data_IF_400644649755
#
_entry.id   IF_400644649755
#
_cell.length_a   1.000
_cell.length_b   1.000
_cell.length_c   1.000
_cell.angle_alpha   90.00
_cell.angle_beta   90.00
_cell.angle_gamma   90.00
#
_symmetry.space_group_name_H-M   'P 1'
#
loop_
_entity.id
_entity.type
_entity.pdbx_description
1 polymer ?
#
# COMPACT_ATOMS: atom_id res chain seq x y z
N UNK A 1 -13.56 -26.83 -1.21
CA UNK A 1 -12.39 -25.77 -1.56
C UNK A 1 -12.61 -24.30 -2.87
N UNK A 2 -13.18 -23.84 -1.79
CA UNK A 2 -12.93 -22.57 -2.26
C UNK A 2 -12.17 -21.75 -3.10
N UNK A 3 -11.36 -21.69 -3.94
CA UNK A 3 -10.87 -20.52 -4.02
C UNK A 3 -10.30 -19.40 -3.81
N UNK A 4 -9.23 -19.02 -3.81
CA UNK A 4 -8.74 -18.53 -2.50
C UNK A 4 -8.46 -17.11 -3.69
N UNK A 5 -9.38 -16.21 -3.99
CA UNK A 5 -9.64 -15.65 -5.90
C UNK A 5 -9.01 -14.02 -4.89
N UNK A 6 -7.66 -14.01 -5.00
CA UNK A 6 -7.13 -12.84 -5.12
C UNK A 6 -7.90 -11.89 -6.52
N UNK A 7 -8.43 -10.48 -6.07
CA UNK A 7 -8.35 -9.79 -7.25
C UNK A 7 -7.63 -8.77 -7.23
N UNK A 8 -7.22 -8.26 -8.39
CA UNK A 8 -6.87 -6.88 -8.57
C UNK A 8 -7.29 -5.78 -8.19
N UNK A 9 -7.11 -5.16 -7.62
CA UNK A 9 -7.53 -3.88 -6.97
C UNK A 9 -7.16 -2.66 -8.09
N UNK A 10 -5.90 -2.89 -8.93
CA UNK A 10 -5.81 -1.88 -9.93
C UNK A 10 -7.25 -1.78 -10.93
N UNK A 11 -7.28 -0.86 -11.26
CA UNK A 11 -8.58 -0.44 -11.75
C UNK A 11 -10.17 -1.40 -11.17
N UNK A 12 -10.33 -1.38 -9.92
CA UNK A 12 -11.48 -2.17 -9.63
C UNK A 12 -12.24 -0.70 -8.95
N UNK A 13 -13.38 -0.52 -9.13
CA UNK A 13 -14.26 0.54 -8.66
C UNK A 13 -14.25 0.48 -6.74
N UNK A 14 -14.63 -0.16 -6.27
CA UNK A 14 -14.80 -0.13 -4.47
C UNK A 14 -14.12 -0.86 -3.99
N UNK A 15 -13.09 -0.36 -3.08
CA UNK A 15 -12.02 -1.40 -2.65
C UNK A 15 -12.82 -1.23 -1.01
N UNK A 16 -13.21 -2.64 -0.50
CA UNK A 16 -14.08 -2.78 0.90
C UNK A 16 -13.24 -2.25 2.20
N UNK A 17 -13.78 -1.19 2.64
CA UNK A 17 -13.46 -0.40 3.67
C UNK A 17 -12.24 -1.37 4.84
N UNK A 18 -11.42 -0.65 5.23
CA UNK A 18 -10.05 -0.89 6.09
C UNK A 18 -9.90 0.01 7.64
N UNK A 19 -11.00 0.46 7.36
CA UNK A 19 -11.18 1.71 8.52
C UNK A 19 -11.61 0.45 9.86
N UNK A 20 -10.34 0.91 10.86
CA UNK A 20 -10.10 0.15 11.86
C UNK A 20 -9.76 -1.50 12.15
N UNK A 21 -9.24 -1.69 10.92
CA UNK A 21 -8.57 -2.99 10.55
C UNK A 21 -7.57 -2.70 11.17
N UNK A 22 -6.63 -4.08 12.06
CA UNK A 22 -5.65 -4.19 12.26
C UNK A 22 -4.86 -4.60 11.58
N UNK A 23 -3.51 -4.09 10.87
CA UNK A 23 -2.52 -4.72 10.47
C UNK A 23 -1.54 -5.77 11.05
N UNK A 24 -1.76 -6.96 10.91
CA UNK A 24 -1.27 -8.08 12.03
C UNK A 24 -0.26 -8.67 11.63
N UNK A 25 0.18 -8.61 10.40
CA UNK A 25 1.46 -9.60 9.80
C UNK A 25 1.66 -8.27 8.17
N UNK A 26 3.02 -8.63 8.61
CA UNK A 26 3.86 -8.14 7.62
C UNK A 26 4.79 -9.27 6.77
N UNK A 27 4.84 -10.08 5.71
CA UNK A 27 5.47 -10.96 4.94
C UNK A 27 6.52 -10.52 3.80
N UNK A 28 7.59 -10.03 4.01
CA UNK A 28 8.37 -9.61 3.36
C UNK A 28 9.11 -10.92 2.58
N UNK A 29 9.23 -10.61 1.13
CA UNK A 29 9.86 -11.42 0.51
C UNK A 29 10.13 -10.90 -1.22
N UNK A 30 12.01 -10.63 -0.32
CA UNK A 30 12.50 -9.94 -1.45
C UNK A 30 12.72 -10.26 -2.84
N UNK A 31 13.29 -11.84 -2.60
CA UNK A 31 13.92 -12.39 -3.63
C UNK A 31 12.20 -12.30 -4.89
N UNK A 32 11.42 -12.62 -4.72
CA UNK A 32 10.39 -12.44 -5.66
C UNK A 32 9.66 -10.52 -5.79
N UNK A 33 10.26 -9.88 -5.14
CA UNK A 33 9.54 -8.35 -5.45
C UNK A 33 8.38 -8.49 -4.96
N UNK A 34 8.13 -8.82 -3.61
CA UNK A 34 6.64 -9.15 -3.04
C UNK A 34 6.56 -9.05 -1.65
N UNK A 35 5.32 -8.09 -0.93
CA UNK A 35 5.33 -7.69 0.04
C UNK A 35 3.63 -8.28 0.15
N UNK A 36 3.42 -9.25 1.33
CA UNK A 36 2.38 -9.53 1.91
C UNK A 36 1.80 -8.54 3.13
N UNK A 37 0.88 -8.31 3.07
CA UNK A 37 0.20 -7.71 4.07
C UNK A 37 -1.32 -8.13 4.18
N UNK A 38 -1.27 -7.93 5.79
CA UNK A 38 -2.24 -8.95 6.72
C UNK A 38 -2.89 -8.27 7.49
N UNK A 39 -4.32 -8.18 7.42
CA UNK A 39 -5.48 -7.14 7.96
C UNK A 39 -6.40 -8.16 9.04
N UNK A 40 -6.19 -7.84 9.65
CA UNK A 40 -8.27 -8.59 10.72
C UNK A 40 -8.59 -7.18 10.73
N UNK A 41 -10.27 -7.43 10.10
CA UNK A 41 -11.11 -6.35 9.83
C UNK A 41 -11.89 -6.47 10.85
N UNK A 42 -12.62 -5.10 10.87
CA UNK A 42 -13.94 -5.16 12.41
C UNK A 42 -15.29 -6.12 12.00
N UNK A 43 -15.72 -7.13 10.75
CA UNK A 43 -16.10 -8.10 10.62
C UNK A 43 -16.07 -9.51 11.05
N UNK A 44 -14.67 -9.15 11.84
CA UNK A 44 -13.69 -11.07 12.24
C UNK A 44 -13.23 -11.29 11.11
N UNK A 45 -13.17 -11.07 9.59
CA UNK A 45 -12.88 -11.36 8.38
C UNK A 45 -11.39 -11.10 8.42
N UNK A 46 -10.56 -11.71 7.42
CA UNK A 46 -8.97 -11.65 7.18
C UNK A 46 -8.81 -10.62 6.01
N UNK A 47 -8.14 -9.48 5.71
CA UNK A 47 -8.66 -8.81 4.42
C UNK A 47 -6.55 -9.32 3.92
N UNK A 48 -5.71 -9.69 3.02
CA UNK A 48 -4.19 -9.77 2.10
C UNK A 48 -4.29 -9.17 1.34
N UNK A 49 -3.48 -7.93 1.48
CA UNK A 49 -2.73 -7.68 0.25
C UNK A 49 -1.82 -8.61 -0.12
N UNK A 50 -1.74 -8.68 -1.40
CA UNK A 50 -0.54 -9.68 -1.86
C UNK A 50 0.34 -8.12 -3.44
N UNK A 51 1.24 -7.47 -2.78
CA UNK A 51 2.05 -6.63 -3.42
C UNK A 51 2.80 -7.16 -4.51
N UNK A 52 2.72 -6.86 -5.57
CA UNK A 52 3.78 -7.72 -6.04
C UNK A 52 4.81 -6.83 -7.06
N UNK A 53 5.99 -6.82 -7.52
CA UNK A 53 6.55 -5.93 -8.43
C UNK A 53 7.59 -4.93 -7.58
N UNK A 54 7.04 -5.05 -5.95
CA UNK A 54 7.81 -4.11 -5.23
C UNK A 54 8.87 -3.50 -5.95
N UNK A 55 8.90 -1.99 -6.06
CA UNK A 55 9.93 -1.06 -6.37
C UNK A 55 10.61 -0.42 -5.09
N UNK A 56 9.73 -0.06 -3.97
CA UNK A 56 10.37 0.56 -3.11
C UNK A 56 9.07 0.17 -1.85
N UNK A 57 9.30 0.17 -0.90
CA UNK A 57 8.72 0.17 0.59
C UNK A 57 8.73 0.69 2.11
N UNK A 58 8.23 1.39 2.58
CA UNK A 58 8.75 2.21 3.99
C UNK A 58 7.34 1.60 4.99
N UNK A 59 7.80 0.80 6.09
CA UNK A 59 6.94 1.01 7.24
C UNK A 59 7.64 1.85 8.06
N UNK A 60 7.12 2.24 9.45
CA UNK A 60 7.62 2.82 10.39
C UNK A 60 6.22 2.79 11.47
N UNK A 61 6.61 2.84 13.02
CA UNK A 61 5.67 2.37 14.01
C UNK A 61 4.88 1.81 14.10
N UNK A 62 5.53 0.30 13.09
CA UNK A 62 4.82 -1.04 13.31
C UNK A 62 5.01 -1.28 15.39
N UNK A 63 4.26 -1.20 16.01
CA UNK A 63 4.08 -1.24 17.37
C UNK A 63 2.83 -2.50 17.45
N UNK A 64 2.55 -2.85 19.01
CA UNK A 64 1.79 -3.97 19.48
C UNK A 64 0.26 -3.30 18.86
N UNK A 65 -0.38 -2.63 18.71
CA UNK A 65 -1.31 -2.08 18.04
C UNK A 65 -1.10 -1.51 16.40
N UNK A 66 -1.69 -1.55 15.55
CA UNK A 66 -1.48 -1.47 14.00
C UNK A 66 -2.79 -0.70 13.35
N UNK A 67 -3.73 -0.04 13.80
CA UNK A 67 -4.66 -0.02 13.70
C UNK A 67 -5.14 0.88 12.25
N UNK A 68 -5.32 1.01 11.43
CA UNK A 68 -5.62 1.47 10.03
C UNK A 68 -6.49 2.43 10.16
N UNK A 69 -6.26 4.16 9.94
CA UNK A 69 -7.53 4.83 9.62
C UNK A 69 -8.49 4.70 8.02
N UNK A 70 -6.95 4.96 7.11
CA UNK A 70 -7.24 4.54 5.76
C UNK A 70 -6.41 4.02 4.96
N UNK A 71 -6.95 3.50 4.08
CA UNK A 71 -5.88 2.55 2.99
C UNK A 71 -6.17 3.62 1.84
N UNK A 72 -4.89 4.06 1.01
CA UNK A 72 -4.88 4.96 -0.30
C UNK A 72 -4.56 4.21 -1.35
N UNK A 73 -5.44 3.68 -2.61
CA UNK A 73 -4.41 2.95 -2.99
C UNK A 73 -4.91 2.85 -4.80
N UNK A 74 -3.79 3.38 -5.22
CA UNK A 74 -4.17 3.83 -6.68
C UNK A 74 -4.22 3.02 -8.06
N UNK A 75 -5.38 3.45 -8.59
CA UNK A 75 -5.91 4.39 -8.84
C UNK A 75 -7.13 4.99 -8.04
N UNK A 76 -7.70 4.10 -7.55
CA UNK A 76 -9.05 4.25 -6.81
C UNK A 76 -8.86 5.40 -6.22
N UNK A 77 -8.10 5.72 -5.17
CA UNK A 77 -7.83 6.70 -4.89
C UNK A 77 -6.46 7.81 -5.75
N UNK A 78 -6.99 8.86 -6.62
CA UNK A 78 -6.81 10.19 -7.41
C UNK A 78 -6.04 11.03 -6.42
N UNK A 79 -4.31 10.51 -6.32
CA UNK A 79 -3.00 11.41 -6.02
C UNK A 79 -3.07 12.18 -6.56
N UNK A 80 -2.97 13.67 -5.73
CA UNK A 80 -2.50 14.56 -6.53
C UNK A 80 -0.80 14.24 -6.61
N UNK A 81 -0.40 15.30 -7.40
CA UNK A 81 1.02 15.07 -8.17
C UNK A 81 1.97 15.47 -7.08
N UNK A 82 1.45 16.45 -5.65
CA UNK A 82 1.92 16.68 -4.67
C UNK A 82 2.20 15.37 -3.63
N UNK A 83 0.91 14.91 -4.22
CA UNK A 83 0.83 13.36 -2.65
C UNK A 83 2.07 12.54 -3.13
N UNK A 84 2.31 12.69 -4.81
CA UNK A 84 2.91 11.10 -4.94
C UNK A 84 3.93 12.06 -4.56
N UNK A 85 4.67 13.28 -4.76
CA UNK A 85 5.90 13.75 -4.29
C UNK A 85 6.45 13.39 -2.92
N UNK A 86 5.30 13.84 -2.33
CA UNK A 86 5.68 13.36 -0.80
C UNK A 86 5.96 12.00 -0.65
N UNK A 87 4.91 11.33 -1.00
CA UNK A 87 5.21 9.95 -0.59
C UNK A 87 6.47 9.45 -1.28
N UNK A 88 7.14 9.75 -2.91
CA UNK A 88 8.29 9.26 -3.13
C UNK A 88 9.38 9.53 -2.32
N UNK A 89 9.07 10.88 -1.94
CA UNK A 89 10.14 11.64 -1.06
C UNK A 89 10.54 10.96 0.01
N UNK A 90 9.46 10.18 0.90
CA UNK A 90 9.14 9.63 2.16
C UNK A 90 9.77 8.03 1.74
N UNK A 91 9.51 7.39 0.34
CA UNK A 91 10.16 6.43 0.53
C UNK A 91 11.48 6.52 0.34
N UNK A 92 11.76 7.06 -0.52
CA UNK A 92 13.62 7.36 -0.48
C UNK A 92 14.51 8.09 0.38
N UNK A 93 13.68 8.56 1.88
CA UNK A 93 13.82 9.19 3.00
C UNK A 93 14.99 7.88 3.80
N UNK A 94 15.87 8.39 4.18
CA UNK A 94 16.75 8.03 5.21
C UNK A 94 16.29 8.43 6.34
N UNK A 95 16.23 8.02 7.24
CA UNK A 95 16.13 8.89 8.66
C UNK A 95 16.98 9.97 9.08
N UNK A 96 18.26 10.14 8.60
CA UNK A 96 19.12 11.38 8.95
C UNK A 96 18.62 12.36 7.82
N UNK A 97 18.48 12.04 7.13
CA UNK A 97 18.46 12.86 5.29
C UNK A 97 16.85 13.87 5.21
N UNK A 98 16.98 14.97 5.15
CA UNK A 98 15.78 15.58 5.04
C UNK A 98 14.93 14.93 3.72
N UNK A 99 14.20 14.66 3.51
CA UNK A 99 13.52 13.77 2.04
C UNK A 99 14.02 14.79 1.01
N UNK A 100 14.51 14.66 0.40
CA UNK A 100 14.93 15.49 -0.84
C UNK A 100 13.59 15.29 -1.80
N UNK A 101 13.75 16.88 -2.10
CA UNK A 101 12.34 17.15 -2.90
C UNK A 101 12.22 15.97 -4.15
N UNK A 102 11.12 15.17 -4.43
CA UNK A 102 11.18 14.28 -5.21
C UNK A 102 11.28 14.55 -7.06
N UNK A 103 12.37 14.00 -7.41
CA UNK A 103 12.20 14.46 -8.84
C UNK A 103 11.21 14.57 -9.55
N UNK A 104 11.38 16.03 -10.35
CA UNK A 104 10.07 16.29 -11.20
C UNK A 104 10.34 15.15 -11.99
N UNK A 105 10.67 14.75 -12.85
CA UNK A 105 10.58 13.74 -14.00
C UNK A 105 9.88 12.62 -13.14
N UNK A 106 10.44 12.06 -12.66
CA UNK A 106 9.99 10.49 -11.63
C UNK A 106 8.75 10.97 -11.13
N UNK A 107 8.31 11.78 -10.53
CA UNK A 107 6.74 12.41 -10.30
C UNK A 107 6.04 11.93 -11.53
N UNK A 108 6.34 12.94 -12.47
CA UNK A 108 5.47 12.45 -13.76
C UNK A 108 5.67 11.22 -14.19
N UNK A 109 6.79 10.74 -14.32
CA UNK A 109 6.66 9.06 -14.65
C UNK A 109 5.49 8.16 -13.96
N UNK A 110 5.33 8.66 -12.65
CA UNK A 110 4.46 7.35 -11.86
C UNK A 110 2.72 8.29 -12.09
N UNK A 111 3.06 9.40 -11.89
CA UNK A 111 1.72 10.14 -12.73
C UNK A 111 0.78 9.48 -13.90
N UNK A 112 2.08 8.95 -14.79
CA UNK A 112 1.81 8.00 -16.23
C UNK A 112 1.88 6.78 -16.24
N UNK A 113 2.18 6.07 -15.04
CA UNK A 113 2.52 4.92 -14.78
C UNK A 113 1.09 4.39 -14.23
N UNK A 114 0.54 5.55 -13.12
CA UNK A 114 -0.57 5.12 -12.54
C UNK A 114 -1.84 4.57 -13.17
N UNK A 115 -2.07 5.95 -13.84
CA UNK A 115 -2.84 6.13 -14.84
C UNK A 115 -2.79 4.99 -16.19
N UNK A 116 -1.81 4.26 -16.24
CA UNK A 116 -1.57 3.62 -17.56
C UNK A 116 -1.91 2.11 -16.53
N UNK A 117 -1.66 2.12 -15.50
CA UNK A 117 -1.83 0.50 -14.60
C UNK A 117 -0.89 -0.31 -14.74
N UNK A 118 0.41 0.63 -14.95
CA UNK A 118 2.11 -0.12 -14.51
C UNK A 118 2.17 -0.41 -13.36
N UNK A 119 1.84 0.94 -12.16
CA UNK A 119 2.06 1.11 -11.22
C UNK A 119 1.45 1.37 -10.00
N UNK A 120 1.29 1.23 -9.13
CA UNK A 120 0.59 1.53 -8.39
C UNK A 120 1.30 2.17 -6.61
N UNK A 121 0.73 3.06 -6.28
CA UNK A 121 1.27 3.67 -4.72
C UNK A 121 -0.03 3.03 -4.18
N UNK A 122 0.55 2.26 -2.54
CA UNK A 122 -0.55 1.71 -1.47
C UNK A 122 -0.12 2.61 -0.42
N UNK A 123 -0.54 3.06 -0.05
CA UNK A 123 -0.71 3.70 1.71
C UNK A 123 -1.20 3.51 2.51
N UNK A 124 -1.11 3.21 4.05
CA UNK A 124 -1.53 2.70 5.01
C UNK A 124 -1.58 4.10 5.90
N UNK A 125 -2.06 4.94 6.26
CA UNK A 125 -2.62 5.99 7.27
C UNK A 125 -3.22 5.61 8.46
N UNK A 126 -2.30 5.79 9.70
CA UNK A 126 -2.58 4.98 10.69
C UNK A 126 -3.66 6.17 11.46
N UNK A 127 -4.61 4.83 12.17
CA UNK A 127 -5.01 5.36 13.26
C UNK A 127 -4.44 5.79 14.54
N UNK A 128 -3.39 4.40 15.05
CA UNK A 128 -2.30 4.07 15.67
C UNK A 128 -1.22 3.34 14.72
N UNK A 129 0.05 3.07 15.59
CA UNK A 129 1.01 2.66 15.15
C UNK A 129 1.59 2.48 13.61
N UNK A 130 0.95 1.79 12.88
CA UNK A 130 2.08 1.81 11.81
C UNK A 130 1.85 2.81 10.71
N UNK A 131 2.55 3.13 9.53
CA UNK A 131 2.41 3.89 8.65
C UNK A 131 2.91 3.16 7.58
N UNK A 132 2.69 3.44 6.71
CA UNK A 132 3.36 2.40 5.29
C UNK A 132 3.46 3.43 4.07
N UNK A 133 4.10 3.32 3.56
CA UNK A 133 3.69 3.61 1.72
C UNK A 133 4.71 2.39 1.32
N UNK A 134 4.00 1.54 -0.32
CA UNK A 134 4.83 1.29 -0.59
C UNK A 134 4.24 1.18 -2.21
N UNK A 135 5.39 1.41 -3.53
CA UNK A 135 5.70 1.47 -4.73
C UNK A 135 5.65 -0.07 -5.57
N UNK A 136 4.65 -0.52 -6.01
CA UNK A 136 4.98 -1.43 -6.72
C UNK A 136 4.01 -1.28 -8.31
N UNK A 137 4.26 -2.80 -8.67
CA UNK A 137 3.50 -2.80 -10.06
C UNK A 137 2.06 -3.66 -10.15
N UNK A 138 1.59 -4.77 -8.72
CA UNK A 138 0.00 -4.78 -8.71
C UNK A 138 -0.07 -5.22 -6.98
N UNK A 139 -1.04 -4.65 -6.67
CA UNK A 139 -1.91 -5.00 -5.61
C UNK A 139 -2.82 -5.76 -5.96
N UNK A 140 -2.78 -7.29 -5.03
CA UNK A 140 -3.89 -8.62 -5.14
C UNK A 140 -4.89 -8.32 -3.78
N UNK A 141 -6.15 -8.57 -3.34
CA UNK A 141 -6.53 -8.53 -2.88
C UNK A 141 -7.19 -9.63 -2.05
N UNK A 142 -7.36 -10.59 -1.21
CA UNK A 142 -7.92 -11.54 -0.93
C UNK A 142 -8.84 -11.09 0.18
N UNK A 143 -9.99 -11.42 0.07
CA UNK A 143 -10.45 -11.60 1.68
C UNK A 143 -11.54 -12.83 1.72
N UNK A 144 -10.77 -13.24 3.53
CA UNK A 144 -11.55 -14.37 4.06
C UNK A 144 -12.63 -13.93 5.13
N UNK A 145 -13.90 -14.68 4.75
CA UNK A 145 -14.61 -14.32 6.11
C UNK A 145 -14.32 -15.37 7.37
N UNK A 146 -15.15 -14.45 8.46
CA UNK A 146 -14.70 -14.99 9.25
C UNK A 146 -15.08 -16.06 9.74
#
# INVERSE_FOLDING_TARGET
MNGSHYRNVIGFGEIPTFHDAELFGIGHHRADRELRLQFRRTNGGTGTFRLTGVVAQRVVDFADQNVASRLLISPAYPFSSAEIAHWLAWLGGRVDVSPSLADPERVAQCVADFSAGRQALFVLEPSCGAEMAVLCETILLRLDDA
#
